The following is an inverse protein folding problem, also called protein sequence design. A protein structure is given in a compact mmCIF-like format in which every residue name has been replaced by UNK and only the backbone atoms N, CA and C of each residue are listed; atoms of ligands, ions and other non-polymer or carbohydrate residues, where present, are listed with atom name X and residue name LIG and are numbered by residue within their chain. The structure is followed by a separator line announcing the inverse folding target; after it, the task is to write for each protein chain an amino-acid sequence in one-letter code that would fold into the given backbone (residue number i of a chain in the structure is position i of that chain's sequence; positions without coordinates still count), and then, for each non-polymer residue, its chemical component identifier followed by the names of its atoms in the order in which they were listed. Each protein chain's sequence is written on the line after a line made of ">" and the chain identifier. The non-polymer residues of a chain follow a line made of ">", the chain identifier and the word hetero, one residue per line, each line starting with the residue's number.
data_IF_651444188790
#
_entry.id   IF_651444188790
#
_cell.length_a   1.000
_cell.length_b   1.000
_cell.length_c   1.000
_cell.angle_alpha   90.00
_cell.angle_beta   90.00
_cell.angle_gamma   90.00
#
_symmetry.space_group_name_H-M   'P 1'
#
loop_
_entity.id
_entity.type
_entity.pdbx_description
1 polymer ?
#
# COMPACT_ATOMS: atom_id res chain seq x y z
N UNK A 1 -21.64 -5.74 -3.95
CA UNK A 1 -20.73 -5.64 -4.65
C UNK A 1 -19.78 -4.72 -4.56
N UNK A 2 -18.85 -3.74 -3.68
CA UNK A 2 -18.22 -3.24 -3.16
C UNK A 2 -16.97 -3.83 -2.48
N UNK A 3 -17.69 -4.20 -1.23
CA UNK A 3 -16.84 -5.29 -0.41
C UNK A 3 -16.29 -5.88 -0.58
N UNK A 4 -16.81 -6.79 -1.88
CA UNK A 4 -15.88 -8.25 -2.37
C UNK A 4 -14.96 -7.46 -3.54
N UNK A 5 -15.03 -6.33 -3.79
CA UNK A 5 -14.36 -5.59 -5.07
C UNK A 5 -13.04 -5.26 -4.38
N UNK A 6 -13.01 -4.65 -3.28
CA UNK A 6 -12.45 -4.31 -2.47
C UNK A 6 -11.38 -5.26 -1.63
N UNK A 7 -11.85 -6.16 -1.25
CA UNK A 7 -11.59 -7.67 -0.85
C UNK A 7 -10.19 -8.16 -2.36
N UNK A 8 -11.40 -8.49 -3.00
CA UNK A 8 -10.66 -8.68 -4.59
C UNK A 8 -9.10 -7.86 -4.87
N UNK A 9 -9.34 -6.71 -4.82
CA UNK A 9 -8.52 -5.48 -5.08
C UNK A 9 -7.21 -6.01 -3.92
N UNK A 10 -7.62 -6.04 -3.03
CA UNK A 10 -6.33 -6.44 -2.03
C UNK A 10 -5.67 -7.81 -1.99
N UNK A 11 -6.64 -8.87 -2.42
CA UNK A 11 -6.20 -10.50 -2.87
C UNK A 11 -5.41 -10.48 -3.44
N UNK A 12 -5.48 -9.13 -4.52
CA UNK A 12 -4.69 -9.18 -6.12
C UNK A 12 -3.26 -9.10 -5.92
N UNK A 13 -3.30 -7.96 -4.53
CA UNK A 13 -2.12 -7.83 -4.36
C UNK A 13 -1.40 -8.99 -3.83
N UNK A 14 -1.77 -10.11 -3.15
CA UNK A 14 -0.93 -11.00 -2.21
C UNK A 14 -0.57 -11.85 -3.45
N UNK A 15 -1.46 -12.24 -4.19
CA UNK A 15 -1.31 -13.22 -5.59
C UNK A 15 -0.24 -12.54 -6.42
N UNK A 16 -0.35 -11.27 -7.20
CA UNK A 16 0.43 -11.33 -7.79
C UNK A 16 1.32 -9.69 -7.72
N UNK A 17 2.72 -9.89 -7.25
CA UNK A 17 2.92 -8.67 -6.93
C UNK A 17 2.89 -6.69 -7.54
N UNK A 18 3.18 -7.64 -8.79
CA UNK A 18 3.74 -6.72 -9.66
C UNK A 18 2.15 -5.91 -9.75
N UNK A 19 1.32 -6.21 -10.02
CA UNK A 19 0.18 -6.14 -10.26
C UNK A 19 -0.90 -5.68 -9.36
N UNK A 20 -0.28 -6.34 -8.45
CA UNK A 20 -0.88 -5.81 -6.93
C UNK A 20 -0.60 -4.72 -6.58
N UNK A 21 0.58 -4.12 -6.44
CA UNK A 21 0.96 -2.75 -6.34
C UNK A 21 0.29 -1.59 -6.94
N UNK A 22 0.10 -2.08 -8.14
CA UNK A 22 -0.91 -0.72 -8.87
C UNK A 22 -2.15 -1.16 -8.49
N UNK A 23 -3.02 -2.60 -8.46
CA UNK A 23 -4.12 -2.03 -7.85
C UNK A 23 -4.15 -2.03 -6.31
N UNK A 24 -3.46 -2.40 -5.68
CA UNK A 24 -3.58 -2.41 -4.45
C UNK A 24 -3.95 -0.47 -4.08
N UNK A 25 -2.88 0.28 -4.57
CA UNK A 25 -2.87 1.18 -4.96
C UNK A 25 -4.37 2.28 -4.89
N UNK A 26 -5.20 1.65 -5.69
CA UNK A 26 -6.45 1.61 -5.99
C UNK A 26 -7.80 1.05 -5.07
N UNK A 27 -7.23 0.61 -3.88
CA UNK A 27 -8.07 0.09 -3.00
C UNK A 27 -8.85 1.09 -2.08
N UNK A 28 -8.44 2.36 -2.05
CA UNK A 28 -9.19 3.21 -1.00
C UNK A 28 -10.33 3.86 -2.13
N UNK A 29 -10.39 3.72 -3.47
CA UNK A 29 -11.24 4.64 -4.55
C UNK A 29 -12.85 3.92 -4.02
N UNK A 30 -12.79 2.63 -3.95
CA UNK A 30 -14.39 2.14 -3.36
C UNK A 30 -14.84 2.65 -1.92
N UNK A 31 -14.04 2.87 -1.36
CA UNK A 31 -14.34 3.08 0.09
C UNK A 31 -14.96 4.85 -0.19
N UNK A 32 -13.90 5.40 -0.43
CA UNK A 32 -14.51 6.96 -0.76
C UNK A 32 -15.55 7.22 -1.35
N UNK A 33 -15.72 6.61 -2.94
CA UNK A 33 -16.76 6.42 -3.34
C UNK A 33 -18.17 6.40 -2.56
N UNK A 34 -18.21 4.85 -2.19
CA UNK A 34 -19.49 4.74 -1.12
C UNK A 34 -19.47 5.74 -0.04
N UNK A 35 -18.52 6.13 0.50
CA UNK A 35 -18.50 7.32 1.62
C UNK A 35 -18.85 8.53 1.10
N UNK A 36 -18.88 8.45 0.12
CA UNK A 36 -19.31 10.07 -0.43
C UNK A 36 -20.86 9.85 -0.57
N UNK A 37 -21.36 8.68 -1.89
CA UNK A 37 -22.69 8.42 -1.93
C UNK A 37 -23.30 8.05 -1.27
N UNK A 38 -23.09 7.20 0.12
CA UNK A 38 -24.30 6.31 0.95
C UNK A 38 -23.69 7.18 2.31
N UNK A 39 -22.56 7.87 2.62
CA UNK A 39 -22.48 8.16 3.82
C UNK A 39 -21.43 8.47 5.11
N UNK A 40 -21.16 9.02 5.71
CA UNK A 40 -19.77 8.66 6.52
C UNK A 40 -20.34 7.60 7.20
N UNK A 41 -21.13 7.24 7.63
CA UNK A 41 -21.98 5.61 8.32
C UNK A 41 -21.60 4.30 7.78
N UNK A 42 -21.98 4.45 6.29
CA UNK A 42 -20.99 3.53 5.38
C UNK A 42 -20.24 3.26 5.11
N UNK A 43 -19.47 4.34 5.07
CA UNK A 43 -17.94 4.18 4.96
C UNK A 43 -16.99 3.45 5.96
N UNK A 44 -17.13 3.86 7.17
CA UNK A 44 -16.95 3.20 8.56
C UNK A 44 -17.07 2.13 8.43
N UNK A 45 -18.42 1.86 8.38
CA UNK A 45 -18.46 0.12 8.52
C UNK A 45 -18.24 -0.45 7.64
N UNK A 46 -17.70 -0.02 6.27
CA UNK A 46 -17.37 -1.03 5.06
C UNK A 46 -15.64 -1.06 5.76
N UNK A 47 -14.96 -0.31 6.15
CA UNK A 47 -13.61 0.24 6.36
C UNK A 47 -13.65 -1.17 7.80
N UNK A 48 -14.76 -1.24 8.57
CA UNK A 48 -14.52 -2.02 9.79
C UNK A 48 -14.79 -3.27 9.39
N UNK A 49 -15.79 -3.76 8.22
CA UNK A 49 -15.56 -4.75 7.88
C UNK A 49 -14.15 -5.49 7.40
N UNK A 50 -14.12 -4.75 5.81
CA UNK A 50 -13.00 -5.18 5.56
C UNK A 50 -11.71 -5.53 6.71
N UNK A 51 -11.56 -4.89 7.64
CA UNK A 51 -10.54 -4.65 8.95
C UNK A 51 -10.59 -5.73 9.59
N UNK A 52 -11.91 -6.27 10.01
CA UNK A 52 -12.17 -7.62 10.64
C UNK A 52 -12.12 -8.61 9.47
N UNK A 53 -11.99 -8.84 8.34
CA UNK A 53 -11.71 -10.06 7.23
C UNK A 53 -10.21 -10.42 7.45
N UNK A 54 -9.41 -9.07 7.14
CA UNK A 54 -7.90 -8.90 6.68
C UNK A 54 -7.47 -9.48 8.71
N UNK A 55 -8.51 -9.27 9.86
CA UNK A 55 -7.97 -9.88 10.84
C UNK A 55 -7.45 -11.08 10.77
N UNK A 56 -9.20 -11.64 9.91
CA UNK A 56 -9.14 -12.80 10.45
C UNK A 56 -8.40 -14.00 9.14
N UNK A 57 -8.24 -13.52 8.19
CA UNK A 57 -8.05 -14.44 7.21
C UNK A 57 -6.11 -14.03 6.60
N UNK A 58 -5.67 -12.90 7.27
CA UNK A 58 -4.21 -12.32 6.94
C UNK A 58 -3.08 -12.36 8.14
N UNK A 59 -3.89 -11.58 9.00
CA UNK A 59 -3.52 -11.35 10.47
C UNK A 59 -3.43 -10.14 10.59
N UNK A 60 -3.27 -9.44 12.33
CA UNK A 60 -3.12 -8.72 12.65
C UNK A 60 -1.88 -7.58 12.23
N UNK A 61 -0.85 -7.76 11.46
CA UNK A 61 -0.13 -6.74 11.25
C UNK A 61 -0.40 -6.10 9.67
N UNK A 62 -1.07 -7.12 9.12
CA UNK A 62 -1.47 -6.15 7.73
C UNK A 62 -3.04 -5.89 7.91
N UNK A 63 -3.71 -5.99 8.76
CA UNK A 63 -5.24 -5.20 9.05
C UNK A 63 -4.76 -4.13 9.32
N UNK A 64 -3.11 -4.01 10.32
CA UNK A 64 -3.07 -2.60 10.90
C UNK A 64 -2.58 -1.88 9.66
N UNK A 65 -1.74 -2.63 8.88
CA UNK A 65 -1.48 -1.51 7.74
C UNK A 65 -2.36 -1.21 6.60
N UNK A 66 -3.45 -2.15 6.62
CA UNK A 66 -4.83 -1.55 6.05
C UNK A 66 -5.22 -0.35 6.72
N UNK A 67 -5.34 -0.44 7.85
CA UNK A 67 -6.00 0.66 8.40
C UNK A 67 -5.04 2.36 8.31
N UNK A 68 -3.72 1.97 8.70
CA UNK A 68 -2.45 2.79 8.49
C UNK A 68 -2.78 3.73 7.22
N UNK A 69 -2.61 3.06 6.01
CA UNK A 69 -2.11 3.30 4.76
C UNK A 69 -3.98 4.04 4.20
N UNK A 70 -4.55 2.68 3.89
CA UNK A 70 -5.66 2.91 3.10
C UNK A 70 -7.06 3.61 3.52
N UNK A 71 -7.32 2.66 4.98
CA UNK A 71 -8.46 3.21 5.66
C UNK A 71 -8.53 4.80 5.79
N UNK A 72 -7.19 5.42 6.49
CA UNK A 72 -7.33 6.68 6.71
C UNK A 72 -6.76 7.32 5.49
N UNK A 73 -6.18 7.33 4.53
CA UNK A 73 -6.71 7.68 3.52
C UNK A 73 -7.76 7.99 2.87
N UNK A 74 -8.93 6.97 2.78
CA UNK A 74 -9.95 7.15 2.26
C UNK A 74 -10.70 8.28 3.57
N UNK A 75 -10.69 7.69 4.42
CA UNK A 75 -11.83 8.58 5.67
C UNK A 75 -11.06 10.19 4.73
N UNK A 76 -10.06 10.75 5.20
CA UNK A 76 -9.57 11.97 5.38
C UNK A 76 -9.56 12.51 4.09
N UNK A 77 -9.56 11.72 2.60
CA UNK A 77 -10.24 12.47 1.22
C UNK A 77 -11.49 12.59 1.62
N UNK A 78 -12.43 11.11 1.67
CA UNK A 78 -14.13 11.35 2.01
C UNK A 78 -14.08 13.23 2.70
N UNK A 79 -13.69 13.04 3.71
CA UNK A 79 -14.67 14.03 4.21
C UNK A 79 -13.95 15.56 4.13
N UNK A 80 -12.53 15.49 3.21
CA UNK A 80 -12.09 17.28 2.42
C UNK A 80 -13.09 17.25 1.43
N UNK A 81 -13.41 16.06 0.51
CA UNK A 81 -13.88 16.14 -0.49
C UNK A 81 -15.49 16.94 -0.03
N UNK A 82 -16.16 16.22 1.03
CA UNK A 82 -17.54 16.81 1.54
C UNK A 82 -17.16 18.20 2.18
N UNK A 83 -16.18 18.74 2.28
CA UNK A 83 -15.70 19.96 2.63
C UNK A 83 -15.81 20.57 1.84
N UNK A 84 -16.05 20.24 0.36
CA UNK A 84 -15.16 21.11 -0.76
C UNK A 84 -14.20 21.48 -0.20
N UNK A 85 -12.78 20.98 0.31
CA UNK A 85 -11.51 21.57 -0.20
C UNK A 85 -11.24 21.30 -1.25
N UNK A 86 -10.07 22.54 -1.43
CA UNK A 86 -9.54 22.32 -3.19
C UNK A 86 -8.43 20.82 -2.86
N UNK A 87 -8.72 20.32 -4.53
CA UNK A 87 -8.37 19.03 -4.60
C UNK A 87 -6.60 18.69 -4.42
N UNK A 88 -5.67 19.93 -4.14
CA UNK A 88 -4.34 20.09 -4.06
C UNK A 88 -4.28 19.59 -2.37
N UNK A 89 -4.94 20.11 -1.60
CA UNK A 89 -5.41 20.36 -0.50
C UNK A 89 -5.94 18.78 0.43
N UNK A 90 -6.72 17.86 -0.25
CA UNK A 90 -6.97 16.95 -0.51
C UNK A 90 -6.05 15.94 -0.61
N UNK A 91 -5.19 15.97 -1.46
CA UNK A 91 -4.18 14.68 -1.89
C UNK A 91 -2.97 14.81 -0.83
N UNK A 92 -2.80 16.22 -0.74
CA UNK A 92 -1.60 16.55 0.54
C UNK A 92 -1.62 16.23 1.70
N UNK A 93 -2.90 16.57 2.31
CA UNK A 93 -2.89 15.95 3.75
C UNK A 93 -3.29 14.80 4.06
N UNK A 94 -4.06 13.75 2.88
CA UNK A 94 -4.46 12.71 3.05
C UNK A 94 -3.44 12.10 2.62
N UNK A 95 -2.67 12.15 2.01
CA UNK A 95 -1.40 11.99 1.48
C UNK A 95 -0.04 11.40 2.84
N UNK A 96 0.18 12.49 3.18
CA UNK A 96 0.83 13.04 4.70
C UNK A 96 0.71 12.37 5.62
N UNK A 97 -0.58 12.42 5.83
CA UNK A 97 -1.68 11.70 6.99
C UNK A 97 -1.51 10.46 7.49
N UNK A 98 -1.72 9.59 6.07
CA UNK A 98 -1.46 8.06 6.03
C UNK A 98 -0.45 7.59 5.69
N UNK A 99 0.80 8.35 5.17
CA UNK A 99 1.96 8.04 4.92
C UNK A 99 2.82 8.38 6.65
N UNK A 100 2.33 9.15 7.02
CA UNK A 100 3.22 8.97 7.68
C UNK A 100 3.01 7.97 9.10
N UNK A 101 1.44 8.10 9.49
CA UNK A 101 0.97 7.27 10.12
C UNK A 101 1.53 6.01 10.10
N UNK A 102 1.45 5.46 8.90
CA UNK A 102 2.07 4.23 8.32
C UNK A 102 3.63 4.14 8.70
N UNK A 103 4.46 4.77 8.49
CA UNK A 103 5.87 5.41 9.63
C UNK A 103 5.96 5.08 10.42
N UNK A 104 4.88 5.78 11.19
CA UNK A 104 4.97 5.43 12.71
C UNK A 104 4.50 3.92 13.05
N UNK A 105 3.99 3.31 12.68
CA UNK A 105 3.10 1.98 13.02
C UNK A 105 4.64 0.87 12.82
N UNK A 106 5.01 0.95 11.36
CA UNK A 106 5.91 0.60 11.16
C UNK A 106 6.94 0.67 12.54
N UNK A 107 7.63 1.49 12.50
CA UNK A 107 8.32 2.08 13.71
C UNK A 107 7.65 0.72 14.81
N UNK A 108 6.24 1.41 15.27
CA UNK A 108 6.31 0.57 16.72
C UNK A 108 6.15 -1.08 16.61
N UNK A 109 5.28 -1.81 15.26
CA UNK A 109 5.74 -3.17 15.19
C UNK A 109 6.60 -4.08 14.68
N UNK A 110 7.55 -2.54 14.68
CA UNK A 110 9.32 -3.62 14.15
C UNK A 110 10.23 -3.21 15.00
N UNK A 111 10.07 -1.97 15.73
CA UNK A 111 11.11 -1.16 16.55
C UNK A 111 11.57 -1.77 17.91
N UNK A 112 10.82 -2.85 18.74
CA UNK A 112 11.19 -3.75 19.72
C UNK A 112 11.56 -5.26 19.10
N UNK A 113 11.46 -5.02 17.59
CA UNK A 113 12.08 -6.77 17.22
C UNK A 113 13.45 -7.00 17.07
N UNK A 114 14.39 -7.79 16.96
CA UNK A 114 15.94 -7.68 16.61
C UNK A 114 15.79 -7.14 15.42
N UNK A 115 14.97 -7.56 14.86
CA UNK A 115 14.83 -7.06 12.86
C UNK A 115 14.76 -5.43 12.96
N UNK A 116 15.18 -4.45 12.60
CA UNK A 116 15.14 -3.42 12.39
C UNK A 116 14.30 -3.51 11.15
N UNK A 117 13.65 -2.19 10.74
CA UNK A 117 12.52 -1.51 9.56
C UNK A 117 13.08 -2.37 8.28
N UNK A 118 14.55 -1.31 8.55
CA UNK A 118 15.50 -1.43 7.50
C UNK A 118 15.32 -2.86 7.07
N UNK A 119 15.82 -3.59 8.03
CA UNK A 119 16.40 -5.39 7.86
C UNK A 119 14.91 -5.85 7.53
N UNK A 120 13.79 -5.67 7.90
CA UNK A 120 12.55 -6.22 7.48
C UNK A 120 12.26 -5.96 6.06
N UNK A 121 12.68 -4.68 5.37
CA UNK A 121 12.38 -4.00 4.01
C UNK A 121 13.56 -5.14 3.14
N UNK A 122 14.77 -5.22 3.80
CA UNK A 122 15.78 -5.69 2.92
C UNK A 122 15.65 -6.89 2.71
N UNK A 123 14.71 -7.57 3.75
CA UNK A 123 14.54 -9.73 3.91
C UNK A 123 13.32 -9.14 2.61
N UNK A 124 11.99 -8.79 2.76
CA UNK A 124 11.23 -8.78 1.65
C UNK A 124 12.22 -8.77 0.43
N UNK A 125 12.82 -7.38 0.02
CA UNK A 125 12.89 -7.22 -1.63
C UNK A 125 14.02 -8.61 -1.88
N UNK A 126 14.98 -8.85 -0.59
CA UNK A 126 16.08 -9.95 -1.40
C UNK A 126 14.82 -11.60 -1.25
N UNK A 127 14.09 -11.47 -0.48
CA UNK A 127 12.80 -12.58 -1.33
C UNK A 127 12.28 -12.55 -2.52
N UNK A 128 12.11 -11.55 -3.03
CA UNK A 128 11.21 -11.39 -4.29
C UNK A 128 12.61 -11.03 -5.48
N UNK A 129 13.61 -10.65 -5.38
CA UNK A 129 14.16 -11.05 -6.15
C UNK A 129 15.04 -12.04 -6.34
N UNK A 130 15.05 -13.17 -4.97
CA UNK A 130 15.26 -14.52 -4.99
C UNK A 130 14.46 -15.18 -5.63
N UNK A 131 13.28 -15.15 -5.93
CA UNK A 131 12.13 -15.61 -6.35
C UNK A 131 12.11 -15.47 -7.84
N UNK A 132 12.34 -13.57 -8.69
CA UNK A 132 12.73 -13.87 -9.47
C UNK A 132 13.70 -14.39 -10.44
N UNK A 133 15.03 -14.48 -9.64
CA UNK A 133 16.25 -14.96 -10.00
C UNK A 133 16.37 -16.12 -10.19
N UNK A 134 15.33 -17.11 -9.16
CA UNK A 134 15.27 -18.38 -9.85
C UNK A 134 14.67 -18.79 -10.89
N UNK A 135 13.75 -17.87 -11.54
CA UNK A 135 13.12 -17.96 -12.69
C UNK A 135 13.97 -17.37 -13.96
N UNK A 136 15.04 -16.74 -14.03
CA UNK A 136 16.11 -16.30 -14.98
C UNK A 136 16.74 -18.00 -14.55
N UNK A 137 17.32 -18.48 -13.94
CA UNK A 137 18.41 -19.57 -13.74
C UNK A 137 17.59 -20.71 -14.50
N UNK A 138 16.69 -20.47 -14.45
CA UNK A 138 15.67 -21.75 -15.25
C UNK A 138 15.67 -21.85 -16.72
N UNK A 139 16.08 -20.80 -17.34
CA UNK A 139 15.93 -20.14 -18.35
C UNK A 139 17.54 -20.67 -19.64
N UNK A 140 18.51 -20.69 -18.47
CA UNK A 140 19.97 -21.04 -18.47
C UNK A 140 20.56 -20.05 -19.21
N UNK A 141 20.43 -18.92 -18.40
CA UNK A 141 21.69 -17.39 -18.65
C UNK A 141 22.82 -17.53 -18.29
N UNK A 142 23.39 -17.02 -18.86
CA UNK A 142 25.26 -17.19 -18.50
C UNK A 142 25.37 -16.69 -17.20
N UNK A 143 26.07 -17.35 -16.15
CA UNK A 143 26.62 -17.50 -14.83
C UNK A 143 27.13 -16.09 -14.34
N UNK A 144 27.93 -15.14 -15.49
CA UNK A 144 28.39 -14.06 -15.05
C UNK A 144 27.34 -12.93 -15.00
N UNK A 145 26.12 -13.11 -15.63
CA UNK A 145 25.04 -12.16 -15.92
C UNK A 145 24.08 -12.04 -14.15
N UNK A 146 24.08 -13.94 -14.28
CA UNK A 146 23.55 -13.94 -12.98
C UNK A 146 24.34 -13.22 -11.64
N UNK A 147 25.31 -13.53 -11.94
CA UNK A 147 26.11 -12.61 -10.25
C UNK A 147 26.42 -11.02 -10.45
N UNK A 148 26.41 -10.58 -11.36
CA UNK A 148 25.93 -9.28 -11.71
C UNK A 148 24.53 -8.62 -11.33
N UNK A 149 23.09 -9.34 -12.12
CA UNK A 149 22.18 -9.33 -10.88
C UNK A 149 22.15 -9.78 -9.58
N UNK A 150 22.37 -10.20 -8.95
CA UNK A 150 22.78 -10.49 -7.65
C UNK A 150 23.35 -9.89 -7.18
N UNK A 151 23.99 -8.97 -7.33
CA UNK A 151 24.80 -7.53 -6.94
C UNK A 151 24.37 -6.27 -7.01
N UNK A 152 23.43 -5.88 -8.15
CA UNK A 152 22.70 -5.30 -8.31
C UNK A 152 21.39 -5.28 -7.62
N UNK A 153 20.81 -6.71 -7.10
CA UNK A 153 19.97 -6.64 -6.54
C UNK A 153 20.25 -6.44 -4.96
N UNK A 154 21.42 -6.81 -4.53
CA UNK A 154 21.43 -6.37 -3.12
C UNK A 154 21.86 -5.21 -3.20
N UNK A 155 22.43 -4.50 -3.90
CA UNK A 155 23.02 -3.08 -3.62
C UNK A 155 21.42 -1.87 -3.69
N UNK A 156 20.72 -2.12 -4.61
CA UNK A 156 19.46 -2.03 -4.75
C UNK A 156 18.05 -1.91 -3.64
N UNK A 157 18.26 -3.87 -2.75
CA UNK A 157 17.60 -3.55 -1.98
C UNK A 157 18.12 -3.21 -0.36
N UNK A 158 19.60 -2.22 -0.20
CA UNK A 158 19.97 -1.92 0.99
C UNK A 158 19.54 0.19 0.61
N UNK A 159 19.49 0.17 -0.59
CA UNK A 159 19.67 1.73 -0.84
C UNK A 159 17.82 1.70 -0.56
N UNK A 160 16.89 0.75 -1.61
CA UNK A 160 15.27 0.78 -0.75
C UNK A 160 15.31 0.97 0.47
N UNK A 161 15.96 -0.38 1.34
CA UNK A 161 15.77 -0.46 3.00
C UNK A 161 16.01 0.93 3.70
N UNK A 162 17.06 1.69 3.47
CA UNK A 162 17.49 2.99 4.23
C UNK A 162 16.56 3.84 3.96
N UNK A 163 15.84 3.98 1.99
CA UNK A 163 15.27 5.30 1.96
C UNK A 163 13.30 5.22 1.98
N UNK A 164 12.89 3.69 2.86
CA UNK A 164 11.75 3.42 2.78
C UNK A 164 10.75 4.17 3.40
N UNK A 165 11.51 5.19 4.40
CA UNK A 165 10.02 6.20 4.56
C UNK A 165 9.43 7.42 3.66
N UNK A 166 10.87 7.62 2.79
CA UNK A 166 10.70 8.45 1.23
C UNK A 166 9.69 7.59 0.76
N UNK A 167 9.75 6.59 0.03
CA UNK A 167 8.95 5.93 -0.99
C UNK A 167 7.66 5.37 -0.27
N UNK A 168 7.09 5.09 1.02
CA UNK A 168 5.93 5.58 1.58
C UNK A 168 5.37 6.80 1.13
N UNK A 169 5.89 7.96 1.91
CA UNK A 169 5.29 9.15 1.26
C UNK A 169 5.11 9.19 -0.44
N UNK A 170 6.13 9.31 -1.30
CA UNK A 170 6.00 8.76 -2.83
C UNK A 170 4.68 8.06 -2.55
N UNK A 171 4.82 6.94 -2.33
CA UNK A 171 3.46 5.43 -2.47
C UNK A 171 2.31 6.20 -1.96
N UNK A 172 1.99 7.28 -1.00
CA UNK A 172 0.72 7.65 -0.88
C UNK A 172 0.47 8.82 -1.14
N UNK A 173 1.20 9.56 -1.60
CA UNK A 173 1.00 10.56 -2.40
C UNK A 173 0.51 10.33 -4.00
N UNK A 174 1.20 9.18 -4.56
CA UNK A 174 0.60 8.91 -5.96
C UNK A 174 -0.68 8.12 -5.68
N UNK A 175 -0.99 6.91 -4.05
CA UNK A 175 -2.17 6.95 -4.39
C UNK A 175 -3.02 7.71 -4.09
N UNK A 176 -2.81 9.06 -3.45
CA UNK A 176 -3.95 9.87 -3.21
C UNK A 176 -4.58 10.85 -4.18
N UNK A 177 -3.03 10.83 -5.13
CA UNK A 177 -3.93 11.62 -6.54
C UNK A 177 -4.26 10.93 -7.51
N UNK A 178 -4.07 9.18 -7.38
CA UNK A 178 -4.88 8.81 -8.05
C UNK A 178 -6.50 8.41 -7.85
N UNK A 179 -6.43 8.19 -6.68
CA UNK A 179 -7.82 8.05 -6.11
C UNK A 179 -8.45 9.13 -5.95
N UNK A 180 -8.18 10.73 -6.05
CA UNK A 180 -8.70 11.86 -6.23
C UNK A 180 -9.01 12.13 -6.88
N UNK A 181 -8.53 11.31 -8.47
CA UNK A 181 -8.64 11.79 -9.89
C UNK A 181 -9.48 10.43 -10.25
N UNK A 182 -9.99 9.45 -9.90
CA UNK A 182 -10.88 8.53 -10.18
C UNK A 182 -12.13 8.80 -9.77
N UNK A 183 -12.11 9.20 -8.34
CA UNK A 183 -13.09 10.15 -7.72
C UNK A 183 -13.86 11.08 -8.40
N UNK A 184 -13.16 12.17 -9.06
CA UNK A 184 -13.09 13.34 -10.06
C UNK A 184 -14.43 12.88 -11.36
N UNK A 185 -13.70 11.69 -12.38
CA UNK A 185 -14.23 11.09 -12.77
C UNK A 185 -15.46 10.57 -12.72
N UNK A 186 -15.72 9.91 -11.82
CA UNK A 186 -16.60 9.10 -11.77
C UNK A 186 -17.79 10.01 -10.27
N UNK A 187 -17.46 11.36 -10.37
CA UNK A 187 -18.24 11.86 -9.63
C UNK A 187 -18.82 13.18 -10.38
N UNK A 188 -18.79 13.47 -11.76
CA UNK A 188 -19.00 14.50 -12.76
C UNK A 188 -20.06 13.75 -13.69
#
# INVERSE_FOLDING_TARGET
>A
MPVVLVFFLFFALMVFPPLGALVGVLSPFPIIFLYLQRGRQVGIILITLIFVMLLLLVGANQAMLFLAEYALMALLMGEMIRFRLPGDRCIAISALASGLVSIVLLLTLFGDQDTSVKGFFEEQIRAHFSQSMKAFESVGENKTEVEEMKAFAERTAEVFAASYPAFLLIGSLIGAAANYALIRIAWT
#
